data_IF_288566545313
#
_entry.id   IF_288566545313
#
_cell.length_a   1.000
_cell.length_b   1.000
_cell.length_c   1.000
_cell.angle_alpha   90.00
_cell.angle_beta   90.00
_cell.angle_gamma   90.00
#
_symmetry.space_group_name_H-M   'P 1'
#
loop_
_entity.id
_entity.type
_entity.pdbx_description
1 polymer ?
#
# COMPACT_ATOMS: atom_id res chain seq x y z
N UNK A 1 31.01 -84.02 -43.82
CA UNK A 1 31.11 -83.50 -42.73
C UNK A 1 30.04 -83.09 -42.59
N UNK A 2 29.85 -83.24 -40.80
CA UNK A 2 29.08 -82.28 -40.05
C UNK A 2 27.54 -83.70 -39.87
N UNK A 3 27.67 -84.54 -38.88
CA UNK A 3 27.33 -84.79 -37.49
C UNK A 3 25.75 -84.58 -37.49
N UNK A 4 24.93 -85.68 -37.92
CA UNK A 4 24.21 -86.74 -36.61
C UNK A 4 23.18 -85.33 -35.77
N UNK A 5 21.85 -85.38 -35.75
CA UNK A 5 21.02 -85.87 -34.24
C UNK A 5 20.73 -86.94 -33.84
N UNK A 6 21.14 -87.19 -32.68
CA UNK A 6 20.04 -88.08 -32.03
C UNK A 6 18.73 -88.00 -30.83
N UNK A 7 17.78 -88.77 -30.72
CA UNK A 7 16.94 -88.80 -30.31
C UNK A 7 16.96 -88.86 -29.21
N UNK A 8 16.07 -88.15 -27.97
CA UNK A 8 14.93 -89.05 -27.21
C UNK A 8 14.45 -88.51 -26.49
N UNK A 9 12.76 -88.71 -26.91
CA UNK A 9 11.77 -88.43 -25.73
C UNK A 9 11.71 -89.30 -24.60
N UNK A 10 11.46 -88.59 -23.32
CA UNK A 10 11.35 -89.29 -22.31
C UNK A 10 10.03 -88.51 -21.26
N UNK A 11 9.17 -89.27 -21.00
CA UNK A 11 7.95 -89.09 -20.26
C UNK A 11 8.42 -88.83 -18.92
N UNK A 12 7.43 -87.75 -18.29
CA UNK A 12 7.33 -88.16 -16.98
C UNK A 12 5.86 -87.92 -16.44
N UNK A 13 4.99 -88.55 -16.11
CA UNK A 13 3.48 -88.63 -15.48
C UNK A 13 4.21 -88.93 -13.66
N UNK A 14 3.09 -89.07 -13.11
CA UNK A 14 3.28 -87.26 -11.93
C UNK A 14 3.49 -88.06 -10.66
N UNK A 15 4.14 -87.26 -9.49
CA UNK A 15 4.19 -87.29 -8.23
C UNK A 15 3.67 -85.94 -7.33
N UNK A 16 2.27 -86.24 -6.83
CA UNK A 16 1.68 -85.95 -5.57
C UNK A 16 2.57 -84.92 -4.74
N UNK A 17 2.72 -83.54 -5.24
CA UNK A 17 3.42 -82.17 -4.62
C UNK A 17 1.76 -81.88 -3.37
N UNK A 18 2.04 -82.06 -1.78
CA UNK A 18 1.60 -81.68 -0.70
C UNK A 18 1.34 -80.53 -0.76
N UNK A 19 -0.51 -80.06 -1.10
CA UNK A 19 -0.60 -78.36 -0.59
C UNK A 19 -0.59 -78.10 0.75
N UNK A 20 1.10 -77.69 1.11
CA UNK A 20 0.93 -77.35 2.25
C UNK A 20 0.31 -76.21 2.78
N UNK A 21 -0.90 -75.81 3.00
CA UNK A 21 -2.15 -74.27 3.63
C UNK A 21 -1.17 -73.45 4.26
N UNK A 22 -0.56 -72.56 3.36
CA UNK A 22 -0.29 -71.64 3.66
C UNK A 22 -0.76 -70.65 4.94
N UNK A 23 -1.05 -71.52 6.27
CA UNK A 23 -1.65 -70.39 7.48
C UNK A 23 -1.42 -68.59 7.39
N UNK A 24 -2.10 -68.37 6.79
CA UNK A 24 -2.46 -66.96 6.96
C UNK A 24 -2.49 -66.75 7.68
N UNK A 25 -0.95 -65.90 9.13
CA UNK A 25 -1.31 -65.44 9.98
C UNK A 25 -1.25 -64.12 9.66
N UNK A 26 -3.01 -63.83 9.96
CA UNK A 26 -3.27 -62.75 10.59
C UNK A 26 -2.59 -62.04 11.87
N UNK A 27 -1.41 -61.73 12.15
CA UNK A 27 -0.61 -61.26 13.31
C UNK A 27 -1.45 -59.73 13.04
N UNK A 28 -2.52 -59.49 14.13
CA UNK A 28 -2.99 -58.06 14.33
C UNK A 28 -1.74 -57.41 14.86
N UNK A 29 -0.58 -57.39 14.55
CA UNK A 29 0.22 -56.39 15.13
C UNK A 29 0.07 -54.78 15.44
N UNK A 30 -0.05 -54.73 16.63
CA UNK A 30 -0.74 -53.15 17.42
C UNK A 30 0.15 -52.17 16.66
N UNK A 31 -0.38 -51.50 16.80
CA UNK A 31 0.09 -50.12 16.09
C UNK A 31 1.16 -49.30 17.51
N UNK A 32 2.47 -49.54 16.60
CA UNK A 32 3.66 -49.49 18.04
C UNK A 32 3.74 -47.77 17.74
N UNK A 33 3.82 -47.28 18.97
CA UNK A 33 4.05 -45.31 19.53
C UNK A 33 4.75 -44.77 17.97
N UNK A 34 5.93 -45.59 17.97
CA UNK A 34 7.05 -45.35 17.10
C UNK A 34 6.44 -45.53 15.04
N UNK A 35 5.79 -45.89 14.87
CA UNK A 35 4.96 -45.97 14.03
C UNK A 35 4.12 -44.96 13.39
N UNK A 36 3.52 -44.72 14.85
CA UNK A 36 2.11 -43.47 14.76
C UNK A 36 2.79 -42.56 14.50
N UNK A 37 3.82 -41.80 15.06
CA UNK A 37 5.06 -40.77 14.85
C UNK A 37 5.56 -40.95 13.40
N UNK A 38 5.86 -42.20 13.12
CA UNK A 38 6.94 -41.48 11.74
C UNK A 38 5.50 -41.54 11.07
N UNK A 39 4.02 -42.47 10.92
CA UNK A 39 3.02 -41.49 10.07
C UNK A 39 2.43 -40.36 10.06
N UNK A 40 2.45 -40.05 11.69
CA UNK A 40 2.11 -38.42 11.62
C UNK A 40 3.12 -37.51 10.97
N UNK A 41 4.68 -37.87 10.91
CA UNK A 41 5.78 -36.84 10.23
C UNK A 41 5.73 -36.76 8.44
N UNK A 42 5.38 -38.80 8.28
CA UNK A 42 4.80 -38.23 6.93
C UNK A 42 3.79 -37.78 6.34
N UNK A 43 2.57 -37.76 7.12
CA UNK A 43 1.79 -37.01 6.58
C UNK A 43 1.65 -35.51 6.65
N UNK A 44 2.43 -34.86 7.87
CA UNK A 44 3.14 -33.35 7.88
C UNK A 44 4.03 -33.16 6.51
N UNK A 45 5.06 -33.76 6.08
CA UNK A 45 5.66 -34.23 4.61
C UNK A 45 4.37 -33.90 3.41
N UNK A 46 3.78 -34.52 3.51
CA UNK A 46 2.26 -34.52 2.60
C UNK A 46 1.69 -32.75 2.58
N UNK A 47 1.44 -32.86 3.60
CA UNK A 47 0.93 -31.36 3.78
C UNK A 47 1.87 -30.15 3.37
N UNK A 48 3.24 -30.01 3.93
CA UNK A 48 4.25 -29.25 3.65
C UNK A 48 4.04 -29.48 1.78
N UNK A 49 4.38 -30.24 1.38
CA UNK A 49 4.02 -30.70 -0.15
C UNK A 49 3.07 -29.90 -0.78
N UNK A 50 2.03 -29.78 -0.32
CA UNK A 50 0.82 -28.97 -0.51
C UNK A 50 0.49 -27.67 -0.58
N UNK A 51 1.47 -27.55 0.63
CA UNK A 51 1.53 -25.80 1.08
C UNK A 51 1.76 -25.22 -0.30
N UNK A 52 3.12 -26.15 -0.69
CA UNK A 52 4.40 -25.70 -1.02
C UNK A 52 3.67 -25.23 -2.41
N UNK A 53 3.20 -26.69 -2.95
CA UNK A 53 2.17 -26.06 -4.11
C UNK A 53 1.17 -24.68 -4.05
N UNK A 54 0.61 -24.74 -2.67
CA UNK A 54 -0.69 -23.74 -2.78
C UNK A 54 0.34 -21.84 -3.08
N UNK A 55 1.82 -22.07 -2.21
CA UNK A 55 2.28 -21.04 -2.37
C UNK A 55 2.40 -20.83 -4.31
N UNK A 56 3.01 -21.68 -4.66
CA UNK A 56 3.38 -21.56 -6.42
C UNK A 56 2.04 -20.83 -7.42
N UNK A 57 0.95 -21.68 -6.64
CA UNK A 57 -0.70 -21.14 -7.27
C UNK A 57 -0.64 -19.77 -6.83
N UNK A 58 -0.83 -19.38 -5.89
CA UNK A 58 -0.15 -18.10 -4.83
C UNK A 58 0.22 -16.75 -6.04
N UNK A 59 1.44 -17.66 -5.83
CA UNK A 59 2.09 -16.33 -6.53
C UNK A 59 2.18 -15.99 -8.16
N UNK A 60 2.03 -17.36 -8.80
CA UNK A 60 1.44 -17.42 -10.22
C UNK A 60 0.01 -16.62 -10.26
N UNK A 61 -1.42 -16.75 -9.78
CA UNK A 61 -2.17 -15.66 -10.02
C UNK A 61 -2.12 -14.26 -9.88
N UNK A 62 -1.29 -13.87 -8.65
CA UNK A 62 -0.79 -12.75 -8.54
C UNK A 62 0.13 -11.95 -9.37
N UNK A 63 1.08 -12.73 -9.98
CA UNK A 63 1.77 -12.61 -10.99
C UNK A 63 0.98 -11.97 -12.48
N UNK A 64 -0.26 -12.48 -12.94
CA UNK A 64 -1.24 -12.71 -13.48
C UNK A 64 -2.29 -11.39 -13.22
N UNK A 65 -2.69 -11.12 -11.58
CA UNK A 65 -2.88 -9.92 -11.73
C UNK A 65 -2.35 -8.50 -11.70
N UNK A 66 -1.16 -8.72 -11.42
CA UNK A 66 0.16 -7.72 -11.94
C UNK A 66 0.09 -7.28 -13.54
N UNK A 67 0.28 -8.34 -14.01
CA UNK A 67 0.34 -8.13 -15.20
C UNK A 67 -0.73 -7.89 -16.49
N UNK A 68 -2.08 -7.80 -15.66
CA UNK A 68 -3.71 -7.34 -16.14
C UNK A 68 -3.58 -6.28 -15.86
N UNK A 69 -2.68 -5.49 -14.54
CA UNK A 69 -3.30 -4.02 -14.01
C UNK A 69 -4.08 -4.38 -13.23
N UNK A 70 -4.32 -5.79 -12.44
CA UNK A 70 -5.75 -5.90 -11.70
C UNK A 70 -5.75 -4.09 -10.68
N UNK A 71 -6.73 -3.49 -10.16
CA UNK A 71 -6.75 -2.83 -8.91
C UNK A 71 -6.12 -3.13 -7.83
N UNK A 72 -5.83 -1.76 -7.08
CA UNK A 72 -5.69 -2.33 -5.76
C UNK A 72 -6.51 -1.73 -4.73
N UNK A 73 -6.55 -2.26 -3.66
CA UNK A 73 -7.65 -1.47 -2.60
C UNK A 73 -7.42 -0.49 -2.40
N UNK A 74 -8.54 0.44 -1.98
CA UNK A 74 -8.09 1.66 -1.36
C UNK A 74 -7.46 1.89 0.43
N UNK A 75 -6.71 2.79 0.74
CA UNK A 75 -6.24 2.34 1.80
C UNK A 75 -6.58 4.33 2.54
N UNK A 76 -6.98 3.78 3.66
CA UNK A 76 -7.61 5.28 4.24
C UNK A 76 -6.74 4.89 5.66
N UNK A 77 -5.64 5.59 6.10
CA UNK A 77 -4.86 5.81 7.56
C UNK A 77 -6.58 6.27 8.19
N UNK A 78 -6.16 6.09 9.67
CA UNK A 78 -7.47 6.39 10.64
C UNK A 78 -6.75 7.93 10.86
N UNK A 79 -7.83 8.56 10.77
CA UNK A 79 -8.11 9.97 11.14
C UNK A 79 -7.12 11.01 11.77
N UNK A 80 -6.56 11.87 11.49
CA UNK A 80 -5.99 13.21 12.49
C UNK A 80 -6.36 14.32 12.59
N UNK A 81 -6.00 14.10 13.93
CA UNK A 81 -7.26 15.32 15.31
C UNK A 81 -6.39 16.30 14.90
N UNK A 82 -6.36 17.49 14.57
CA UNK A 82 -6.08 18.44 15.18
C UNK A 82 -6.92 19.11 16.42
N UNK A 83 -6.18 19.02 17.08
CA UNK A 83 -6.61 19.26 18.68
C UNK A 83 -6.89 20.53 19.07
N UNK A 84 -5.68 21.49 18.71
CA UNK A 84 -6.16 23.00 19.51
C UNK A 84 -7.29 23.87 18.67
N UNK A 85 -6.93 23.99 17.38
CA UNK A 85 -7.80 24.50 16.78
C UNK A 85 -9.48 24.12 16.87
N UNK A 86 -9.40 23.16 17.04
CA UNK A 86 -11.05 22.41 17.50
C UNK A 86 -11.10 22.90 18.72
N UNK A 87 -10.21 22.88 19.77
CA UNK A 87 -10.52 23.57 20.99
C UNK A 87 -11.03 25.62 21.46
N UNK A 88 -9.99 25.82 20.38
CA UNK A 88 -10.41 26.97 20.05
C UNK A 88 -11.35 27.55 19.78
N UNK A 89 -12.40 26.75 18.71
CA UNK A 89 -13.59 27.26 18.07
C UNK A 89 -14.95 26.80 19.15
N UNK A 90 -14.66 25.48 20.09
CA UNK A 90 -15.36 25.20 21.14
C UNK A 90 -16.62 24.31 20.28
N UNK A 91 -17.11 23.86 21.27
CA UNK A 91 -17.71 22.38 20.73
C UNK A 91 -19.07 22.89 20.83
N UNK A 92 -20.07 23.82 21.41
CA UNK A 92 -20.91 24.23 21.78
C UNK A 92 -21.01 25.38 20.98
N UNK A 93 -20.55 26.42 19.79
CA UNK A 93 -20.78 27.35 19.46
C UNK A 93 -21.27 27.01 18.02
N UNK A 94 -22.36 27.58 17.67
CA UNK A 94 -23.21 27.40 16.66
C UNK A 94 -22.54 28.21 15.19
N UNK A 95 -22.12 29.46 15.72
CA UNK A 95 -21.50 30.14 14.48
C UNK A 95 -19.78 30.72 15.17
N UNK A 96 -19.28 30.61 13.66
CA UNK A 96 -17.66 30.87 14.18
C UNK A 96 -17.88 32.37 14.49
N UNK A 97 -18.92 33.26 14.54
CA UNK A 97 -18.73 34.96 15.90
C UNK A 97 -18.76 34.28 17.40
N UNK A 98 -19.63 33.51 17.51
CA UNK A 98 -19.94 32.80 19.05
C UNK A 98 -18.29 31.85 19.78
N UNK A 99 -17.63 31.19 19.04
CA UNK A 99 -16.78 30.91 19.45
C UNK A 99 -15.72 31.85 19.96
N UNK A 100 -14.37 30.76 21.10
CA UNK A 100 -13.78 31.65 21.96
C UNK A 100 -12.52 32.23 21.27
N UNK A 101 -12.49 31.85 19.83
CA UNK A 101 -11.66 32.06 18.65
C UNK A 101 -11.77 33.67 18.80
N UNK A 102 -12.74 33.85 17.86
CA UNK A 102 -13.07 35.00 17.33
C UNK A 102 -13.16 36.57 18.80
N UNK A 103 -13.57 35.94 19.74
CA UNK A 103 -13.14 37.04 20.92
C UNK A 103 -12.00 37.45 21.21
N UNK A 104 -10.62 36.20 20.60
CA UNK A 104 -9.57 36.49 21.24
C UNK A 104 -8.57 37.56 19.88
N UNK A 105 -9.17 37.34 18.68
CA UNK A 105 -8.91 38.14 17.62
C UNK A 105 -9.31 39.64 17.56
N UNK A 106 -10.83 39.60 17.50
CA UNK A 106 -10.84 40.95 17.42
C UNK A 106 -11.46 41.63 18.60
N UNK A 107 -10.74 43.47 18.31
CA UNK A 107 -10.82 43.58 19.69
C UNK A 107 -12.43 44.30 19.74
N UNK A 108 -12.75 44.69 20.92
CA UNK A 108 -13.97 45.61 20.80
C UNK A 108 -14.45 46.36 20.47
N UNK A 109 -13.44 47.37 19.35
CA UNK A 109 -14.17 48.53 18.46
C UNK A 109 -13.77 47.37 17.12
N UNK A 110 -13.71 46.28 16.33
CA UNK A 110 -13.70 46.05 15.49
C UNK A 110 -12.80 45.53 14.90
N UNK A 111 -11.49 46.06 15.16
CA UNK A 111 -10.47 46.21 14.22
C UNK A 111 -9.68 44.94 14.64
N UNK A 112 -9.04 44.60 13.55
CA UNK A 112 -8.36 43.21 12.80
C UNK A 112 -6.67 43.10 14.05
N UNK A 113 -6.74 41.69 14.75
CA UNK A 113 -5.12 42.25 14.87
C UNK A 113 -4.47 42.14 14.54
N UNK A 114 -3.29 42.67 13.79
CA UNK A 114 -2.18 42.68 13.21
C UNK A 114 -1.32 41.20 13.52
N UNK A 115 -0.77 40.70 12.70
CA UNK A 115 0.34 39.31 12.82
C UNK A 115 -0.40 38.14 12.74
N UNK A 116 0.01 37.19 12.75
CA UNK A 116 -0.25 35.58 12.77
C UNK A 116 -0.67 35.30 14.41
N UNK A 117 -1.94 34.60 14.31
CA UNK A 117 -2.08 33.87 15.65
C UNK A 117 -1.58 32.21 15.62
N UNK A 118 -1.14 31.84 16.78
CA UNK A 118 -0.73 31.04 17.28
C UNK A 118 -1.49 30.26 18.41
N UNK A 119 -1.31 29.03 17.89
CA UNK A 119 -2.65 28.54 18.64
C UNK A 119 -1.66 27.69 19.78
N UNK A 120 -0.91 27.43 20.88
CA UNK A 120 -0.27 26.62 21.67
C UNK A 120 -1.19 25.65 22.94
N UNK A 121 -0.77 25.06 23.57
CA UNK A 121 -1.72 24.41 24.81
C UNK A 121 -1.60 25.20 26.01
N UNK A 122 -1.22 26.48 26.15
CA UNK A 122 -0.71 27.30 26.69
C UNK A 122 -2.29 28.53 26.83
N UNK A 123 -2.65 28.45 25.06
CA UNK A 123 -3.20 29.27 25.03
C UNK A 123 -3.24 30.04 23.57
N UNK A 124 -3.68 31.21 23.05
CA UNK A 124 -3.24 31.90 21.65
C UNK A 124 -2.70 32.82 21.98
N UNK A 125 -1.54 32.98 21.11
CA UNK A 125 -0.61 33.83 21.44
C UNK A 125 -0.46 35.03 19.73
N UNK A 126 0.44 35.97 19.33
CA UNK A 126 1.01 36.41 18.42
C UNK A 126 2.78 36.22 18.56
N UNK A 127 3.05 34.74 19.32
CA UNK A 127 4.01 34.88 19.08
C UNK A 127 4.51 33.93 18.35
N UNK A 128 5.44 33.13 18.10
CA UNK A 128 5.22 31.90 16.53
C UNK A 128 5.47 31.22 17.80
N UNK A 129 5.43 29.79 17.40
CA UNK A 129 5.22 28.45 18.18
C UNK A 129 6.62 28.01 19.08
N UNK A 130 6.64 27.42 19.59
CA UNK A 130 8.01 27.18 20.49
C UNK A 130 8.64 26.10 19.67
N UNK A 131 9.77 25.74 19.49
CA UNK A 131 10.58 24.92 18.96
C UNK A 131 10.15 24.60 17.24
N UNK A 132 9.85 25.63 16.65
CA UNK A 132 9.61 25.49 15.31
C UNK A 132 11.07 25.29 14.34
N UNK A 133 11.32 24.28 13.35
CA UNK A 133 12.06 24.30 12.43
C UNK A 133 12.09 25.77 11.45
N UNK A 134 13.58 25.73 11.23
CA UNK A 134 13.41 26.72 10.11
C UNK A 134 12.33 27.27 9.38
N UNK A 135 12.32 25.87 8.66
CA UNK A 135 11.63 25.49 7.21
C UNK A 135 10.35 25.36 7.71
N UNK A 136 9.60 24.76 9.04
CA UNK A 136 8.51 25.02 9.26
C UNK A 136 7.61 26.47 9.57
N UNK A 137 8.50 27.26 10.16
CA UNK A 137 8.76 28.98 10.43
C UNK A 137 8.85 29.83 9.36
N UNK A 138 9.29 29.31 8.21
CA UNK A 138 8.92 30.01 6.70
C UNK A 138 7.86 30.03 6.34
N UNK A 139 7.26 28.65 6.42
CA UNK A 139 6.03 28.05 5.65
C UNK A 139 4.87 28.78 6.16
N UNK A 140 4.58 28.74 7.95
CA UNK A 140 4.04 29.70 8.73
C UNK A 140 3.98 31.11 8.87
N UNK A 141 4.88 31.59 8.36
CA UNK A 141 4.98 33.05 8.69
C UNK A 141 4.55 33.87 8.02
N UNK A 142 3.62 35.13 9.03
CA UNK A 142 2.56 35.91 8.29
C UNK A 142 2.47 36.60 6.87
N UNK A 143 3.91 36.69 6.80
CA UNK A 143 4.14 36.97 4.83
C UNK A 143 3.73 36.05 4.03
N UNK A 144 4.51 34.98 4.39
CA UNK A 144 3.63 33.91 3.45
C UNK A 144 2.53 33.63 3.52
N UNK A 145 1.68 33.09 4.53
CA UNK A 145 0.68 33.02 4.68
C UNK A 145 -0.67 33.85 4.00
N UNK A 146 0.03 35.37 3.95
CA UNK A 146 -0.63 36.25 3.39
C UNK A 146 -0.42 36.31 1.82
N UNK A 147 0.62 36.17 1.47
CA UNK A 147 1.12 36.06 0.03
C UNK A 147 0.18 34.96 -0.77
N UNK A 148 -0.55 33.80 -0.12
CA UNK A 148 -1.23 32.64 -0.59
C UNK A 148 -2.54 33.40 -0.76
N UNK A 149 -3.09 33.63 0.30
CA UNK A 149 -3.83 34.58 0.51
C UNK A 149 -4.30 35.26 -0.53
N UNK A 150 -3.44 36.23 -0.95
CA UNK A 150 -3.47 37.26 -1.98
C UNK A 150 -3.75 36.88 -3.48
N UNK A 151 -2.84 35.68 -3.52
CA UNK A 151 -2.91 34.40 -4.71
C UNK A 151 -3.88 33.90 -4.58
N UNK A 152 -4.70 33.57 -3.97
CA UNK A 152 -6.33 32.88 -4.02
C UNK A 152 -7.15 33.75 -4.30
N UNK A 153 -7.11 34.70 -3.47
CA UNK A 153 -8.17 35.88 -3.86
C UNK A 153 -8.03 36.57 -4.76
N UNK A 154 -6.81 36.55 -5.25
CA UNK A 154 -6.96 37.57 -7.04
C UNK A 154 -6.70 36.50 -7.93
N UNK A 155 -6.89 35.10 -8.02
CA UNK A 155 -6.33 34.23 -8.66
C UNK A 155 -8.23 33.15 -9.04
N UNK A 156 -8.91 33.05 -8.13
CA UNK A 156 -10.26 32.73 -8.10
C UNK A 156 -11.40 33.40 -7.85
N UNK A 157 -11.22 34.90 -7.61
CA UNK A 157 -12.37 35.73 -7.45
C UNK A 157 -13.45 36.11 -8.57
N UNK A 158 -12.74 35.68 -9.83
CA UNK A 158 -13.42 36.07 -11.06
C UNK A 158 -14.33 34.75 -11.45
N UNK A 159 -14.46 33.51 -10.48
CA UNK A 159 -15.42 32.70 -10.47
C UNK A 159 -15.90 32.68 -9.20
N UNK A 160 -15.11 32.72 -8.05
CA UNK A 160 -15.90 32.48 -6.61
C UNK A 160 -15.96 33.91 -6.10
N UNK A 161 -16.79 34.18 -6.29
CA UNK A 161 -17.53 35.94 -6.04
C UNK A 161 -17.51 36.57 -4.48
N UNK A 162 -17.08 35.14 -3.48
CA UNK A 162 -17.13 35.45 -2.09
C UNK A 162 -15.83 35.77 -1.46
N UNK A 163 -14.60 35.31 -2.64
CA UNK A 163 -13.34 35.92 -2.22
C UNK A 163 -13.03 37.04 -3.02
N UNK A 164 -14.08 37.89 -4.02
CA UNK A 164 -13.76 38.65 -4.86
C UNK A 164 -13.01 40.04 -3.78
N UNK A 165 -11.96 40.36 -4.15
CA UNK A 165 -10.99 41.65 -3.55
C UNK A 165 -12.33 42.45 -2.88
N UNK A 166 -13.18 43.34 -2.99
CA UNK A 166 -14.10 43.58 -2.91
C UNK A 166 -15.26 43.56 -1.93
N UNK A 167 -15.08 42.16 -1.29
CA UNK A 167 -16.32 41.02 -0.91
C UNK A 167 -15.85 40.83 0.45
N UNK A 168 -14.54 40.10 0.38
CA UNK A 168 -13.53 39.75 1.40
C UNK A 168 -12.76 40.53 1.97
N UNK A 169 -12.12 40.45 3.64
CA UNK A 169 -11.36 41.06 4.37
C UNK A 169 -10.44 40.16 4.66
N UNK A 170 -9.45 39.67 4.81
CA UNK A 170 -8.49 38.83 5.79
C UNK A 170 -8.39 39.43 7.29
N UNK A 171 -8.87 39.06 8.24
CA UNK A 171 -8.95 39.56 9.92
C UNK A 171 -7.58 39.13 10.20
N UNK A 172 -7.08 37.76 10.37
CA UNK A 172 -5.65 37.43 10.59
C UNK A 172 -5.79 35.86 10.35
N UNK A 173 -4.51 35.65 9.53
CA UNK A 173 -3.81 34.20 9.75
C UNK A 173 -3.72 33.28 10.79
N UNK A 174 -4.66 31.73 11.46
CA UNK A 174 -4.13 31.34 12.61
C UNK A 174 -3.64 30.11 11.86
N UNK A 175 -2.17 29.89 12.84
CA UNK A 175 -1.54 28.49 12.98
C UNK A 175 -1.95 27.45 13.99
N UNK A 176 -1.96 26.55 13.79
CA UNK A 176 -2.04 25.44 15.01
C UNK A 176 -0.85 24.87 15.12
N UNK A 177 -0.22 25.29 16.27
CA UNK A 177 0.92 24.56 16.51
C UNK A 177 1.64 22.82 17.05
N UNK A 178 0.13 22.10 16.68
CA UNK A 178 0.21 21.10 17.01
C UNK A 178 -0.50 20.24 15.29
N UNK A 179 -0.53 20.87 14.64
CA UNK A 179 -0.66 20.50 13.19
C UNK A 179 0.54 19.40 12.56
N UNK A 180 0.28 18.63 11.66
CA UNK A 180 1.40 17.97 11.47
C UNK A 180 2.07 18.85 10.32
N UNK A 181 1.93 19.57 10.15
CA UNK A 181 2.78 20.42 9.12
C UNK A 181 3.87 21.55 10.15
N UNK A 182 3.33 21.66 11.11
CA UNK A 182 4.27 22.39 12.13
C UNK A 182 5.41 21.32 12.44
N UNK A 183 4.43 19.90 13.00
CA UNK A 183 5.38 19.16 14.57
C UNK A 183 6.08 18.40 13.53
N UNK A 184 5.78 17.82 12.24
CA UNK A 184 6.56 16.66 11.20
C UNK A 184 7.33 16.93 10.22
N UNK A 185 7.19 18.71 10.20
CA UNK A 185 8.02 19.41 9.15
C UNK A 185 7.53 18.86 7.93
N UNK A 186 5.92 18.92 7.79
CA UNK A 186 5.48 18.00 6.29
C UNK A 186 5.47 19.55 5.46
N UNK A 187 6.39 19.67 4.63
CA UNK A 187 6.16 20.89 3.87
C UNK A 187 5.53 20.24 2.22
N UNK A 188 5.11 18.94 2.36
CA UNK A 188 4.24 18.74 1.10
C UNK A 188 2.71 18.82 1.15
N UNK A 189 2.34 19.35 1.75
CA UNK A 189 0.70 19.65 1.97
C UNK A 189 0.94 20.53 3.40
N UNK A 190 -0.09 21.87 3.43
CA UNK A 190 -0.52 22.48 4.74
C UNK A 190 -1.45 22.72 4.67
N UNK A 191 -2.28 22.81 6.04
CA UNK A 191 -3.54 23.55 5.92
C UNK A 191 -3.33 24.64 6.72
N UNK A 192 -3.66 25.84 5.30
CA UNK A 192 -3.62 27.35 6.20
C UNK A 192 -4.99 27.70 6.49
N UNK A 193 -5.31 28.09 8.41
CA UNK A 193 -6.75 28.58 8.21
C UNK A 193 -7.24 30.05 8.36
N UNK A 194 -7.99 30.79 8.14
CA UNK A 194 -7.71 31.70 7.75
C UNK A 194 -8.85 32.39 8.64
N UNK A 195 -9.04 33.74 9.59
CA UNK A 195 -10.29 34.35 9.91
C UNK A 195 -10.71 35.11 8.82
N UNK A 196 -11.86 35.29 8.10
CA UNK A 196 -12.18 36.51 7.42
C UNK A 196 -13.69 37.28 7.55
N UNK A 197 -13.90 38.16 7.22
CA UNK A 197 -15.33 39.17 7.38
C UNK A 197 -15.32 39.17 5.87
N UNK A 198 -16.64 39.85 5.84
CA UNK A 198 -16.85 40.38 4.53
C UNK A 198 -17.07 41.87 4.58
N UNK A 199 -16.75 42.48 3.61
CA UNK A 199 -16.21 44.13 3.78
C UNK A 199 -17.75 44.89 3.94
N UNK A 200 -18.54 44.08 3.13
CA UNK A 200 -19.98 45.08 3.68
C UNK A 200 -20.53 44.74 4.68
N UNK A 201 -20.12 44.13 5.92
CA UNK A 201 -20.98 43.42 7.37
C UNK A 201 -20.11 43.54 8.05
N UNK A 202 -18.93 43.84 8.52
CA UNK A 202 -18.51 43.37 9.65
C UNK A 202 -18.63 42.24 10.78
N UNK A 203 -20.09 42.32 10.63
CA UNK A 203 -20.68 40.98 11.64
C UNK A 203 -20.74 39.75 11.39
N UNK A 204 -19.97 39.78 10.07
CA UNK A 204 -20.57 38.36 9.25
C UNK A 204 -18.59 37.93 8.82
N UNK A 205 -18.43 37.35 10.29
CA UNK A 205 -16.96 36.25 10.05
C UNK A 205 -17.49 35.30 9.90
N UNK A 206 -16.40 34.49 9.09
CA UNK A 206 -16.41 33.05 8.90
C UNK A 206 -14.74 32.47 9.09
N UNK A 207 -14.47 31.24 8.64
CA UNK A 207 -13.66 30.43 8.51
C UNK A 207 -13.34 30.13 6.91
N UNK A 208 -11.49 30.85 6.43
CA UNK A 208 -11.41 30.33 5.49
C UNK A 208 -10.64 29.29 5.69
N UNK A 209 -10.48 27.79 5.03
CA UNK A 209 -9.46 26.97 5.32
C UNK A 209 -9.03 26.80 3.33
N UNK A 210 -7.90 26.49 3.63
CA UNK A 210 -7.07 26.38 2.54
C UNK A 210 -5.90 24.97 2.62
N UNK A 211 -6.25 23.87 2.37
CA UNK A 211 -5.96 23.14 2.47
C UNK A 211 -4.80 23.20 0.75
N UNK A 212 -3.24 23.38 0.60
CA UNK A 212 -2.41 23.34 0.04
C UNK A 212 -1.53 22.12 0.02
N UNK A 213 -1.62 21.84 -1.24
CA UNK A 213 -0.82 20.69 -1.71
C UNK A 213 0.40 20.93 -2.93
N UNK A 214 1.49 20.63 -2.76
CA UNK A 214 2.75 20.29 -3.88
C UNK A 214 2.13 18.50 -4.28
N UNK A 215 1.46 18.38 -5.30
CA UNK A 215 1.07 17.64 -6.23
C UNK A 215 1.75 17.67 -7.78
N UNK A 216 1.56 16.69 -8.64
CA UNK A 216 1.91 16.28 -9.52
C UNK A 216 0.42 16.76 -9.97
N UNK A 217 0.52 17.25 -11.84
CA UNK A 217 -0.53 16.90 -12.76
C UNK A 217 -0.35 16.29 -13.67
N UNK A 218 -1.21 15.57 -14.37
CA UNK A 218 -0.98 15.48 -16.38
C UNK A 218 -2.69 15.71 -16.98
N UNK A 219 -2.13 16.40 -18.04
CA UNK A 219 -2.91 16.59 -18.91
C UNK A 219 -2.98 15.40 -19.97
N UNK A 220 -3.88 14.54 -20.25
CA UNK A 220 -3.49 13.45 -21.18
C UNK A 220 -3.58 13.99 -22.27
N UNK A 221 -4.90 14.68 -22.58
CA UNK A 221 -5.23 15.25 -24.11
C UNK A 221 -4.24 15.65 -24.89
N UNK A 222 -3.54 16.13 -23.77
CA UNK A 222 -1.75 17.23 -24.58
C UNK A 222 -0.43 16.44 -24.57
N UNK A 223 -0.61 15.64 -23.44
CA UNK A 223 0.83 14.87 -23.17
C UNK A 223 1.37 15.66 -21.77
N UNK A 224 0.91 16.54 -21.64
CA UNK A 224 1.39 17.60 -20.35
C UNK A 224 1.63 17.50 -19.21
N UNK A 225 2.61 17.45 -18.22
CA UNK A 225 2.98 16.69 -17.08
C UNK A 225 3.98 18.34 -16.06
N UNK A 226 3.66 17.79 -14.91
CA UNK A 226 4.39 18.80 -13.99
C UNK A 226 4.12 19.02 -12.60
N UNK A 227 4.81 19.75 -12.21
CA UNK A 227 4.23 20.29 -10.77
C UNK A 227 3.07 21.08 -10.46
N UNK A 228 2.13 21.21 -9.88
CA UNK A 228 1.43 22.12 -9.15
C UNK A 228 1.23 22.21 -7.85
N UNK A 229 0.37 23.28 -7.90
CA UNK A 229 -0.60 23.74 -6.31
C UNK A 229 -1.68 22.95 -6.44
N UNK A 230 -1.96 22.38 -5.51
CA UNK A 230 -3.79 22.30 -5.30
C UNK A 230 -3.72 22.77 -4.42
N UNK A 231 -5.32 23.82 -4.17
CA UNK A 231 -5.47 24.55 -3.29
C UNK A 231 -7.18 23.80 -3.11
N UNK A 232 -7.61 23.30 -1.88
CA UNK A 232 -8.99 23.04 -1.79
C UNK A 232 -9.38 24.48 -0.54
N UNK A 233 -10.48 24.69 -0.99
CA UNK A 233 -10.71 25.89 -0.63
C UNK A 233 -12.47 25.91 0.28
N UNK A 234 -12.12 26.12 1.29
CA UNK A 234 -13.69 26.17 2.50
C UNK A 234 -14.03 27.21 2.58
N UNK A 235 -15.31 28.05 2.79
CA UNK A 235 -15.73 28.67 3.72
C UNK A 235 -16.64 28.72 4.39
N UNK A 236 -16.37 28.33 5.97
CA UNK A 236 -17.23 28.15 7.08
C UNK A 236 -17.74 29.16 8.19
N UNK A 237 -18.81 29.12 7.91
CA UNK A 237 -19.56 30.35 8.94
C UNK A 237 -20.51 29.50 9.64
N UNK A 238 -21.48 28.41 9.48
CA UNK A 238 -21.66 28.23 10.26
C UNK A 238 -21.43 26.37 11.35
N UNK A 239 -21.43 26.49 11.96
CA UNK A 239 -20.94 25.27 12.89
C UNK A 239 -21.37 24.01 13.05
N UNK A 240 -23.02 24.33 12.69
CA UNK A 240 -23.97 23.60 13.61
C UNK A 240 -23.41 21.85 12.63
N UNK A 241 -23.93 20.52 12.62
CA UNK A 241 -23.34 19.16 12.26
C UNK A 241 -24.14 19.04 10.73
N UNK A 242 -25.45 20.08 10.72
CA UNK A 242 -26.24 19.68 9.66
C UNK A 242 -26.11 20.97 8.62
N UNK A 243 -25.21 21.51 8.48
CA UNK A 243 -24.79 22.38 7.31
C UNK A 243 -23.67 21.76 6.73
N UNK A 244 -24.04 21.67 5.28
CA UNK A 244 -23.02 21.70 4.36
C UNK A 244 -22.49 21.97 3.95
N UNK A 245 -21.22 21.53 3.47
CA UNK A 245 -19.13 22.25 3.52
C UNK A 245 -19.51 22.38 2.05
N UNK A 246 -19.20 23.39 1.22
CA UNK A 246 -19.30 23.93 0.02
C UNK A 246 -17.54 23.52 -0.24
N UNK A 247 -16.73 23.11 -0.88
CA UNK A 247 -15.50 22.53 -1.76
C UNK A 247 -15.51 23.21 -2.64
N UNK A 248 -14.11 24.60 -3.01
CA UNK A 248 -13.73 25.02 -4.43
C UNK A 248 -12.12 24.82 -4.25
N UNK A 249 -11.97 24.11 -5.97
CA UNK A 249 -10.76 23.14 -6.25
C UNK A 249 -9.94 24.24 -6.97
N UNK A 250 -8.82 24.74 -6.49
CA UNK A 250 -8.13 25.78 -6.88
C UNK A 250 -6.06 25.11 -8.04
N UNK A 251 -5.90 25.30 -8.92
CA UNK A 251 -4.49 24.76 -8.67
C UNK A 251 -3.83 25.56 -9.64
N UNK A 252 -2.60 26.21 -9.53
CA UNK A 252 -1.61 26.81 -9.64
C UNK A 252 -0.77 25.65 -10.90
N UNK A 253 -0.57 25.53 -11.92
CA UNK A 253 0.42 24.66 -12.27
C UNK A 253 1.85 25.52 -12.39
N UNK A 254 2.58 24.65 -12.61
CA UNK A 254 4.26 24.91 -12.16
C UNK A 254 5.07 25.47 -11.21
N UNK A 255 3.77 25.29 -9.83
CA UNK A 255 4.37 26.06 -8.54
C UNK A 255 5.00 24.61 -8.10
N UNK A 256 6.13 24.78 -7.28
CA UNK A 256 6.48 25.73 -6.37
C UNK A 256 7.46 26.67 -7.02
N UNK A 257 7.90 26.11 -8.51
CA UNK A 257 8.94 26.43 -9.15
C UNK A 257 8.58 28.30 -9.47
N UNK A 258 7.16 28.09 -10.27
CA UNK A 258 6.84 29.03 -10.40
C UNK A 258 6.03 30.18 -8.96
N UNK A 259 5.60 31.64 -9.49
CA UNK A 259 5.16 31.92 -8.82
C UNK A 259 3.43 31.53 -8.82
N UNK A 260 2.62 31.38 -7.36
CA UNK A 260 1.30 30.47 -7.42
C UNK A 260 -0.40 31.29 -8.44
N UNK A 261 0.04 31.17 -9.66
CA UNK A 261 -1.33 31.61 -10.18
C UNK A 261 -2.59 30.59 -10.42
N UNK A 262 -3.15 30.74 -9.22
CA UNK A 262 -4.41 29.59 -8.91
C UNK A 262 -5.79 30.35 -10.30
N UNK A 263 -6.03 29.02 -10.73
CA UNK A 263 -6.91 28.88 -11.50
C UNK A 263 -7.97 27.78 -11.00
N UNK A 264 -9.34 28.28 -11.04
CA UNK A 264 -10.65 27.57 -10.34
C UNK A 264 -10.71 26.77 -11.12
N UNK A 265 -11.09 25.20 -10.81
CA UNK A 265 -11.75 23.72 -10.97
C UNK A 265 -12.84 23.16 -10.85
N UNK A 266 -13.47 22.89 -11.52
CA UNK A 266 -14.53 21.57 -11.24
C UNK A 266 -14.06 20.48 -10.74
N UNK A 267 -14.36 19.83 -9.59
CA UNK A 267 -14.48 17.73 -9.09
C UNK A 267 -15.43 17.76 -10.11
N UNK A 268 -14.74 16.35 -10.82
CA UNK A 268 -15.35 15.71 -11.37
C UNK A 268 -15.42 14.09 -10.90
N UNK A 269 -14.24 13.51 -10.63
CA UNK A 269 -14.57 12.40 -9.66
C UNK A 269 -12.86 11.84 -9.54
N UNK A 270 -13.15 10.83 -8.38
CA UNK A 270 -11.83 9.82 -8.58
C UNK A 270 -11.42 8.83 -9.71
N UNK A 271 -10.13 9.05 -10.18
CA UNK A 271 -10.39 8.00 -11.37
C UNK A 271 -9.98 6.77 -11.01
N UNK A 272 -9.90 5.63 -12.17
CA UNK A 272 -9.50 4.71 -11.63
C UNK A 272 -8.04 4.17 -11.64
N UNK A 273 -7.02 5.29 -10.57
CA UNK A 273 -5.80 4.98 -10.89
C UNK A 273 -5.79 5.96 -9.23
N UNK A 274 -7.03 6.31 -8.81
CA UNK A 274 -7.00 6.99 -7.32
C UNK A 274 -6.57 8.17 -7.21
N UNK A 275 -6.79 8.94 -8.89
CA UNK A 275 -6.15 10.47 -8.79
C UNK A 275 -7.67 11.49 -8.84
N UNK A 276 -7.33 12.42 -8.37
CA UNK A 276 -8.61 13.75 -9.02
C UNK A 276 -8.47 14.11 -9.96
N UNK A 277 -10.00 13.97 -11.02
CA UNK A 277 -10.33 14.37 -11.94
C UNK A 277 -10.55 15.75 -12.07
N UNK A 278 -9.66 16.97 -12.11
CA UNK A 278 -10.48 18.23 -12.07
C UNK A 278 -10.88 19.15 -13.66
N UNK A 279 -11.62 19.75 -13.35
CA UNK A 279 -12.22 20.35 -14.86
C UNK A 279 -11.67 21.94 -14.88
N UNK A 280 -10.89 22.03 -15.84
CA UNK A 280 -10.47 23.64 -15.54
C UNK A 280 -11.69 24.90 -16.04
N UNK A 281 -11.99 25.99 -15.25
CA UNK A 281 -12.60 26.82 -15.48
C UNK A 281 -12.36 28.08 -16.07
N UNK A 282 -12.41 28.35 -17.44
CA UNK A 282 -11.59 29.36 -17.80
C UNK A 282 -11.95 30.49 -17.40
N UNK A 283 -11.23 31.70 -17.34
CA UNK A 283 -11.05 33.01 -16.91
C UNK A 283 -11.99 34.01 -18.14
N UNK A 284 -11.04 33.76 -19.48
CA UNK A 284 -11.97 33.87 -20.68
C UNK A 284 -12.24 32.96 -21.19
N UNK A 285 -13.71 32.26 -21.35
CA UNK A 285 -14.67 31.53 -22.07
C UNK A 285 -14.60 31.36 -23.44
N UNK A 286 -13.98 32.88 -23.88
CA UNK A 286 -13.80 33.11 -25.59
C UNK A 286 -12.60 32.86 -25.95
N UNK A 287 -11.59 33.00 -25.28
CA UNK A 287 -9.98 32.75 -25.30
C UNK A 287 -9.00 31.77 -24.98
N UNK A 288 -9.87 30.94 -24.12
CA UNK A 288 -9.19 29.72 -23.32
C UNK A 288 -10.46 28.15 -23.23
N UNK A 289 -9.48 27.22 -23.25
CA UNK A 289 -10.78 25.96 -23.72
C UNK A 289 -10.61 25.45 -22.42
N UNK A 290 -11.58 25.00 -21.56
CA UNK A 290 -11.72 23.95 -20.85
C UNK A 290 -11.07 23.01 -20.93
N UNK A 291 -10.02 22.69 -20.03
CA UNK A 291 -9.45 20.90 -19.94
C UNK A 291 -9.75 19.87 -19.10
N UNK A 292 -9.27 19.23 -18.20
CA UNK A 292 -9.50 18.03 -17.48
C UNK A 292 -7.69 17.88 -17.04
N UNK A 293 -7.17 17.97 -15.85
CA UNK A 293 -6.42 17.27 -15.48
C UNK A 293 -6.87 16.35 -14.46
N UNK A 294 -5.61 15.30 -14.26
CA UNK A 294 -5.32 14.82 -13.17
C UNK A 294 -4.09 14.90 -12.32
N UNK A 295 -4.87 15.04 -11.29
CA UNK A 295 -3.52 15.27 -9.63
C UNK A 295 -3.95 14.04 -8.47
N UNK A 296 -2.83 14.24 -7.87
CA UNK A 296 -2.59 13.50 -6.21
C UNK A 296 -1.06 13.64 -5.96
N UNK A 297 -1.37 13.29 -4.62
CA UNK A 297 -0.11 13.16 -3.69
C UNK A 297 0.64 12.16 -4.15
N UNK A 298 1.71 11.70 -5.03
CA UNK A 298 2.60 10.68 -5.77
C UNK A 298 3.90 10.24 -4.76
N UNK A 299 3.96 8.83 -3.81
CA UNK A 299 4.79 8.57 -3.01
C UNK A 299 5.00 7.42 -3.41
N UNK A 300 6.35 7.21 -3.48
CA UNK A 300 6.65 5.48 -4.21
C UNK A 300 7.73 5.69 -4.44
N UNK A 301 8.25 4.40 -5.31
CA UNK A 301 9.81 3.92 -5.57
C UNK A 301 9.74 2.94 -7.36
N UNK A 302 10.58 3.22 -7.84
CA UNK A 302 10.84 2.77 -9.35
C UNK A 302 11.98 2.38 -9.40
N UNK A 303 12.24 1.72 -10.39
CA UNK A 303 13.64 1.14 -10.70
C UNK A 303 13.39 0.99 -12.65
N UNK A 304 14.29 2.14 -12.90
CA UNK A 304 14.68 2.30 -14.25
C UNK A 304 13.92 3.75 -14.95
N UNK A 305 12.48 3.56 -14.33
CA UNK A 305 11.48 4.43 -14.46
C UNK A 305 9.91 3.79 -14.26
N UNK A 306 9.20 4.99 -13.62
CA UNK A 306 7.82 4.86 -13.42
C UNK A 306 6.84 4.11 -14.20
N UNK A 307 7.09 4.18 -15.40
CA UNK A 307 6.20 3.19 -16.30
C UNK A 307 6.93 1.84 -16.54
N UNK A 308 7.83 1.80 -16.35
CA UNK A 308 8.54 0.01 -16.38
C UNK A 308 8.44 -0.86 -15.29
N UNK A 309 8.75 -0.38 -14.21
CA UNK A 309 8.80 -1.30 -13.11
C UNK A 309 8.64 -0.02 -11.57
N UNK A 310 7.19 0.29 -11.16
CA UNK A 310 7.36 0.92 -10.25
C UNK A 310 5.68 0.63 -9.16
N UNK A 311 6.44 0.52 -8.00
CA UNK A 311 4.81 0.75 -7.05
C UNK A 311 4.51 2.18 -6.65
N UNK A 312 3.65 2.87 -6.66
CA UNK A 312 3.02 4.76 -6.26
C UNK A 312 2.14 4.64 -5.61
N UNK A 313 2.38 5.17 -4.85
CA UNK A 313 0.35 5.49 -3.79
C UNK A 313 0.35 6.95 -4.27
N UNK A 314 -0.83 6.74 -5.02
CA UNK A 314 -1.43 8.25 -4.85
C UNK A 314 -2.50 8.51 -4.05
N UNK A 315 -2.48 9.95 -3.49
CA UNK A 315 -2.84 10.17 -2.00
C UNK A 315 -3.52 11.34 -2.42
N UNK A 316 -5.21 11.41 -2.19
CA UNK A 316 -5.95 12.03 -2.31
C UNK A 316 -6.99 12.88 -1.20
N UNK A 317 -7.17 13.59 -0.65
CA UNK A 317 -7.69 14.71 0.61
C UNK A 317 -9.44 13.98 0.28
N UNK A 318 -9.47 13.46 1.63
CA UNK A 318 -11.24 13.41 1.76
C UNK A 318 -11.75 14.22 2.34
N UNK A 319 -12.56 14.68 1.71
CA UNK A 319 -13.41 16.02 2.40
C UNK A 319 -14.31 15.77 3.16
N UNK A 320 -14.54 16.36 4.18
CA UNK A 320 -15.28 16.43 5.41
C UNK A 320 -16.45 16.62 5.05
N UNK A 321 -17.69 16.38 5.62
CA UNK A 321 -19.22 16.31 5.77
C UNK A 321 -19.58 17.48 6.57
N UNK A 322 -18.87 17.79 7.82
CA UNK A 322 -19.43 18.84 8.73
C UNK A 322 -18.18 19.80 9.27
N UNK A 323 -18.69 20.97 8.79
CA UNK A 323 -17.97 22.31 9.18
C UNK A 323 -16.78 22.42 10.18
N UNK A 324 -17.22 21.79 11.33
CA UNK A 324 -16.09 21.39 12.51
C UNK A 324 -14.82 20.64 11.84
N UNK A 325 -15.26 19.67 11.00
CA UNK A 325 -14.02 18.58 10.72
C UNK A 325 -13.52 19.17 9.41
N UNK A 326 -14.58 20.11 8.25
CA UNK A 326 -13.78 20.46 7.07
C UNK A 326 -12.57 21.25 8.24
N UNK A 327 -12.80 22.19 9.25
CA UNK A 327 -11.86 23.18 9.99
C UNK A 327 -10.78 21.91 10.22
N UNK A 328 -10.90 21.22 11.34
CA UNK A 328 -10.05 20.34 12.10
C UNK A 328 -9.64 19.04 11.93
N UNK A 329 -9.98 18.12 10.77
CA UNK A 329 -9.44 17.04 9.95
C UNK A 329 -9.03 17.17 8.47
N UNK A 330 -8.05 16.21 8.81
CA UNK A 330 -6.75 16.08 7.37
C UNK A 330 -6.72 14.79 7.29
N UNK A 331 -7.79 14.23 6.62
CA UNK A 331 -7.87 13.00 6.40
C UNK A 331 -7.33 12.57 4.66
N UNK A 332 -7.27 11.13 4.20
CA UNK A 332 -6.50 11.32 2.91
C UNK A 332 -6.92 9.93 2.90
N UNK A 333 -7.27 9.60 1.39
CA UNK A 333 -7.11 8.34 0.60
C UNK A 333 -6.24 7.84 0.04
N UNK A 334 -5.29 6.72 0.02
CA UNK A 334 -4.66 6.58 -1.27
C UNK A 334 -4.81 5.34 -1.80
N UNK A 335 -4.44 5.46 -2.80
CA UNK A 335 -4.32 3.95 -4.21
C UNK A 335 -3.26 3.60 -4.56
N UNK A 336 -2.53 2.79 -4.50
CA UNK A 336 -1.36 2.22 -4.74
C UNK A 336 -1.75 1.81 -6.39
N UNK A 337 -0.98 1.84 -7.33
CA UNK A 337 -0.69 1.73 -8.43
C UNK A 337 0.09 1.11 -8.75
N UNK A 338 0.87 -0.37 -9.38
CA UNK A 338 2.10 -0.92 -9.91
C UNK A 338 2.34 -1.38 -11.02
N UNK A 339 3.11 -1.22 -11.67
CA UNK A 339 3.55 -1.42 -12.84
C UNK A 339 4.92 -2.42 -12.58
N UNK A 340 5.18 -3.82 -13.44
CA UNK A 340 5.78 -4.60 -13.41
C UNK A 340 6.11 -5.03 -14.67
N UNK A 341 6.85 -4.85 -15.54
CA UNK A 341 7.08 -5.10 -16.81
C UNK A 341 7.42 -6.53 -16.87
N UNK A 342 8.45 -6.91 -16.02
CA UNK A 342 8.85 -7.99 -15.47
C UNK A 342 8.41 -9.16 -15.00
N UNK A 343 7.25 -8.65 -14.44
CA UNK A 343 6.27 -9.84 -13.67
C UNK A 343 6.34 -10.94 -13.97
N UNK A 344 5.96 -11.26 -14.91
CA UNK A 344 6.31 -12.76 -16.21
C UNK A 344 7.30 -13.46 -15.57
N UNK A 345 8.53 -13.18 -14.97
CA UNK A 345 9.32 -13.98 -14.49
C UNK A 345 8.87 -14.65 -13.89
N UNK A 346 8.36 -14.52 -12.86
CA UNK A 346 7.70 -15.30 -11.47
C UNK A 346 6.53 -16.32 -12.18
N UNK A 347 6.21 -16.29 -13.17
CA UNK A 347 5.42 -17.39 -13.75
C UNK A 347 6.45 -18.69 -13.96
N UNK A 348 7.51 -19.01 -13.69
CA UNK A 348 8.27 -19.95 -13.04
C UNK A 348 7.49 -20.72 -11.85
N UNK A 349 6.70 -20.05 -11.11
CA UNK A 349 6.10 -20.76 -10.45
C UNK A 349 5.58 -21.68 -10.60
N UNK A 350 4.70 -21.08 -12.01
CA UNK A 350 3.82 -21.80 -12.54
C UNK A 350 4.01 -23.43 -12.90
N UNK A 351 5.46 -23.26 -13.42
CA UNK A 351 6.12 -24.65 -13.92
C UNK A 351 6.82 -25.13 -12.83
N UNK A 352 6.93 -24.82 -11.30
CA UNK A 352 7.33 -25.54 -10.55
C UNK A 352 5.50 -26.15 -9.40
N UNK A 353 4.55 -25.57 -9.58
CA UNK A 353 3.59 -26.05 -8.94
C UNK A 353 2.92 -27.06 -10.36
N UNK A 354 2.88 -26.93 -11.39
CA UNK A 354 3.12 -28.20 -12.33
C UNK A 354 2.99 -29.38 -12.08
N UNK A 355 4.63 -29.23 -11.73
CA UNK A 355 5.48 -30.32 -11.48
C UNK A 355 4.93 -30.86 -10.37
N UNK A 356 4.85 -30.38 -9.01
CA UNK A 356 4.59 -30.19 -8.12
C UNK A 356 3.26 -30.97 -7.86
N UNK A 357 2.13 -30.76 -8.65
CA UNK A 357 0.87 -31.40 -8.68
C UNK A 357 0.60 -32.84 -9.39
N UNK A 358 1.79 -32.52 -10.24
CA UNK A 358 1.88 -34.21 -11.22
C UNK A 358 2.80 -35.20 -10.16
N UNK A 359 3.44 -35.00 -9.35
CA UNK A 359 3.92 -36.04 -8.58
C UNK A 359 3.22 -35.78 -7.40
N UNK A 360 2.61 -34.94 -7.13
CA UNK A 360 1.32 -35.59 -5.71
C UNK A 360 0.09 -36.50 -5.98
N UNK A 361 -0.32 -35.95 -7.39
CA UNK A 361 -1.26 -36.95 -8.13
C UNK A 361 -1.34 -38.55 -8.47
N UNK A 362 0.80 -38.30 -8.56
CA UNK A 362 1.10 -40.05 -8.45
C UNK A 362 1.44 -40.55 -6.96
N UNK A 363 1.63 -39.67 -6.61
CA UNK A 363 1.84 -40.15 -4.54
C UNK A 363 0.35 -40.77 -4.38
N UNK A 364 -0.70 -39.95 -4.40
CA UNK A 364 -2.08 -39.75 -4.13
C UNK A 364 -2.30 -40.95 -4.50
N UNK A 365 -2.24 -41.28 -5.81
CA UNK A 365 -2.76 -42.64 -6.89
C UNK A 365 -2.37 -44.15 -6.12
N UNK A 366 -0.91 -43.85 -5.73
CA UNK A 366 -0.07 -45.08 -5.26
C UNK A 366 -0.89 -45.16 -4.15
N UNK A 367 -0.82 -44.12 -2.56
CA UNK A 367 -1.48 -44.40 -1.83
C UNK A 367 -2.86 -44.87 -2.04
N UNK A 368 -3.76 -44.43 -2.69
CA UNK A 368 -5.12 -44.77 -3.20
C UNK A 368 -5.43 -46.21 -3.17
N UNK A 369 -4.45 -46.48 -4.01
CA UNK A 369 -3.97 -48.12 -4.52
C UNK A 369 -3.92 -49.62 -3.45
N UNK A 370 -2.47 -48.76 -2.46
CA UNK A 370 -2.70 -49.30 -0.95
C UNK A 370 -3.49 -49.08 -0.11
N UNK A 371 -4.02 -48.54 -0.50
CA UNK A 371 -5.26 -47.91 0.87
C UNK A 371 -6.48 -49.37 -0.02
N UNK A 372 -6.95 -49.63 -1.06
CA UNK A 372 -7.40 -50.54 -1.42
C UNK A 372 -6.93 -52.04 -1.39
N UNK A 373 -5.74 -51.95 -1.18
CA UNK A 373 -5.27 -53.06 -0.96
C UNK A 373 -5.18 -53.47 0.45
N UNK A 374 -5.55 -52.60 1.28
CA UNK A 374 -5.29 -52.70 3.18
C UNK A 374 -4.44 -52.24 3.52
N UNK A 375 -3.26 -51.49 3.22
CA UNK A 375 -2.41 -51.18 3.52
C UNK A 375 -1.80 -49.84 3.53
N UNK A 376 -2.07 -49.11 5.14
CA UNK A 376 -1.81 -47.64 5.04
C UNK A 376 -0.55 -47.44 4.79
N UNK A 377 0.07 -46.67 3.72
CA UNK A 377 1.53 -46.15 3.33
C UNK A 377 1.60 -44.86 2.49
N UNK A 378 2.23 -43.57 3.50
CA UNK A 378 2.36 -42.65 2.32
C UNK A 378 4.12 -42.27 2.01
N UNK A 379 4.24 -42.29 0.74
CA UNK A 379 5.19 -42.30 0.37
C UNK A 379 6.00 -40.98 0.38
N UNK A 380 7.18 -40.24 0.59
CA UNK A 380 8.06 -39.14 0.30
C UNK A 380 7.87 -38.56 -0.10
N UNK A 381 6.50 -37.23 -0.01
CA UNK A 381 5.66 -36.84 -0.84
C UNK A 381 7.17 -35.27 -1.35
N UNK A 382 8.55 -35.49 -0.55
CA UNK A 382 9.35 -34.22 -0.82
C UNK A 382 10.18 -35.05 -1.93
N UNK A 383 10.61 -35.97 -2.60
CA UNK A 383 11.65 -36.79 -3.00
C UNK A 383 11.89 -35.53 -4.53
N UNK A 384 10.54 -35.37 -5.32
CA UNK A 384 10.89 -34.86 -6.99
C UNK A 384 11.11 -33.45 -6.06
N UNK A 385 10.56 -32.94 -4.83
CA UNK A 385 11.11 -31.58 -4.69
C UNK A 385 12.99 -31.60 -4.65
N UNK A 386 13.11 -32.15 -3.42
CA UNK A 386 14.58 -32.11 -3.34
C UNK A 386 15.49 -32.99 -4.53
N UNK A 387 15.19 -33.24 -5.53
CA UNK A 387 16.11 -34.14 -6.77
C UNK A 387 16.24 -32.51 -7.81
N UNK A 388 15.39 -31.21 -7.21
CA UNK A 388 15.69 -30.21 -7.82
C UNK A 388 15.44 -28.80 -7.52
N UNK A 389 15.97 -28.81 -6.15
CA UNK A 389 15.93 -27.31 -5.36
C UNK A 389 16.93 -26.80 -6.00
N UNK A 390 18.11 -27.24 -6.36
CA UNK A 390 19.52 -26.70 -6.78
C UNK A 390 18.83 -26.05 -7.93
N UNK A 391 18.62 -26.65 -8.70
CA UNK A 391 17.83 -25.85 -10.17
C UNK A 391 17.50 -24.81 -9.65
N UNK A 392 15.74 -25.41 -9.09
CA UNK A 392 14.65 -24.48 -9.28
C UNK A 392 15.26 -22.93 -8.29
N UNK A 393 16.01 -22.98 -7.45
CA UNK A 393 16.71 -21.97 -6.73
C UNK A 393 17.27 -21.28 -7.73
N UNK A 394 18.04 -21.89 -8.49
CA UNK A 394 19.46 -21.19 -9.34
C UNK A 394 18.49 -20.46 -10.79
N UNK A 395 17.18 -21.25 -10.97
CA UNK A 395 16.05 -20.84 -11.99
C UNK A 395 15.37 -19.08 -11.18
N UNK A 396 15.44 -19.46 -9.95
CA UNK A 396 14.72 -18.33 -9.05
C UNK A 396 15.66 -16.74 -9.09
N UNK A 397 17.06 -17.83 -8.73
CA UNK A 397 18.51 -16.02 -8.98
C UNK A 397 18.36 -15.83 -10.28
N UNK A 398 18.34 -16.73 -11.58
CA UNK A 398 18.44 -16.03 -12.59
C UNK A 398 16.92 -15.36 -12.91
N UNK A 399 15.79 -15.28 -12.99
CA UNK A 399 14.81 -14.61 -12.41
C UNK A 399 14.68 -13.39 -11.72
N UNK A 400 15.15 -13.18 -11.12
CA UNK A 400 15.75 -11.90 -9.96
C UNK A 400 16.96 -11.87 -10.38
N UNK A 401 17.91 -11.78 -11.34
CA UNK A 401 18.71 -11.22 -12.08
C UNK A 401 18.10 -10.31 -13.38
N UNK A 402 17.59 -11.01 -14.14
CA UNK A 402 16.35 -10.54 -15.20
C UNK A 402 15.55 -9.58 -14.75
N UNK A 403 14.51 -9.38 -13.40
CA UNK A 403 13.95 -8.53 -13.34
C UNK A 403 14.17 -7.14 -12.37
N UNK A 404 15.42 -7.64 -12.29
CA UNK A 404 16.79 -6.59 -11.27
C UNK A 404 16.61 -6.70 -9.67
N UNK A 405 15.72 -7.80 -9.49
CA UNK A 405 15.48 -8.11 -7.93
C UNK A 405 14.37 -7.38 -7.49
N UNK A 406 13.58 -6.70 -7.98
CA UNK A 406 11.98 -5.74 -8.21
C UNK A 406 11.65 -6.41 -6.98
N UNK A 407 10.97 -7.52 -6.99
CA UNK A 407 10.03 -8.39 -5.80
C UNK A 407 10.92 -8.10 -4.68
N UNK A 408 12.10 -8.86 -4.41
CA UNK A 408 12.82 -8.34 -3.06
C UNK A 408 13.06 -6.80 -2.73
N UNK A 409 13.19 -5.84 -3.45
CA UNK A 409 12.89 -4.58 -3.08
C UNK A 409 11.63 -3.75 -2.85
N UNK A 410 10.55 -4.22 -3.48
CA UNK A 410 9.25 -4.14 -2.89
C UNK A 410 9.35 -4.70 -1.53
N UNK A 411 9.61 -5.69 -1.58
CA UNK A 411 9.18 -6.34 0.03
C UNK A 411 9.99 -5.58 0.69
N UNK A 412 10.96 -5.42 0.58
CA UNK A 412 12.14 -4.60 1.36
C UNK A 412 11.33 -2.94 2.13
N UNK A 413 11.29 -2.55 0.85
CA UNK A 413 10.41 -1.13 1.08
C UNK A 413 9.03 -0.77 1.83
N UNK A 414 8.31 -1.76 1.26
CA UNK A 414 7.09 -2.03 1.88
C UNK A 414 7.44 -2.50 3.60
N UNK A 415 7.97 -3.57 4.18
CA UNK A 415 8.31 -3.86 5.07
C UNK A 415 8.93 -2.40 5.97
N UNK A 416 9.74 -1.53 5.18
CA UNK A 416 10.47 -0.57 5.96
C UNK A 416 9.44 0.55 6.18
N UNK A 417 8.42 0.76 4.99
CA UNK A 417 7.47 1.87 5.16
C UNK A 417 6.32 1.41 6.66
N UNK A 418 5.92 0.23 6.68
CA UNK A 418 5.54 -0.92 7.84
C UNK A 418 5.80 -0.39 8.96
N UNK A 419 7.21 -0.25 9.29
CA UNK A 419 8.00 -0.10 10.42
C UNK A 419 8.37 1.06 10.91
N UNK A 420 7.96 1.99 10.14
CA UNK A 420 8.35 3.70 10.42
C UNK A 420 7.03 4.23 10.19
N UNK A 421 6.18 3.42 9.94
CA UNK A 421 4.77 3.98 10.21
C UNK A 421 4.13 4.83 9.33
N UNK A 422 4.99 5.16 7.91
CA UNK A 422 4.77 6.02 6.79
C UNK A 422 3.54 5.10 6.08
N UNK A 423 2.78 5.99 5.27
CA UNK A 423 2.22 5.90 4.36
C UNK A 423 2.23 4.74 3.68
N UNK A 424 1.50 3.59 3.65
CA UNK A 424 2.20 1.93 3.52
C UNK A 424 1.52 1.63 1.52
N UNK A 425 2.54 1.19 0.93
CA UNK A 425 1.65 0.58 -0.09
C UNK A 425 1.43 -0.26 -0.08
N UNK A 426 0.66 -0.85 -0.98
CA UNK A 426 -0.18 -2.50 -1.16
C UNK A 426 1.16 -2.92 -1.97
N UNK A 427 1.33 -4.42 -0.82
CA UNK A 427 2.69 -5.05 -1.36
C UNK A 427 2.09 -6.68 -1.67
N UNK A 428 2.45 -7.31 -2.82
CA UNK A 428 2.07 -8.64 -3.32
C UNK A 428 3.45 -9.85 -2.75
N UNK A 429 3.34 -10.00 -1.00
CA UNK A 429 4.09 -10.92 -0.54
C UNK A 429 4.20 -11.98 -0.65
N UNK A 430 3.23 -12.62 -1.42
CA UNK A 430 3.03 -13.96 -1.92
C UNK A 430 4.14 -14.20 -2.96
N UNK A 431 4.40 -13.34 -3.80
CA UNK A 431 5.21 -13.87 -4.93
C UNK A 431 6.46 -13.91 -4.36
N UNK A 432 6.90 -12.86 -3.71
CA UNK A 432 8.37 -12.87 -2.86
C UNK A 432 8.73 -13.98 -2.51
N UNK A 433 7.46 -14.34 -1.45
CA UNK A 433 7.59 -15.77 -0.44
C UNK A 433 7.67 -17.20 -1.17
N UNK A 434 7.37 -17.14 -1.92
CA UNK A 434 7.21 -18.71 -3.24
C UNK A 434 8.94 -18.59 -3.72
N UNK A 435 9.12 -17.09 -4.02
CA UNK A 435 10.60 -16.80 -4.79
C UNK A 435 11.71 -17.64 -3.69
N UNK A 436 11.88 -16.97 -2.20
CA UNK A 436 12.66 -17.15 -0.77
C UNK A 436 12.07 -18.49 -0.47
N UNK A 437 11.16 -18.89 -0.44
CA UNK A 437 11.15 -20.43 0.04
C UNK A 437 12.03 -21.67 -0.83
N UNK A 438 11.88 -20.96 -2.29
CA UNK A 438 12.31 -22.13 -3.31
C UNK A 438 13.98 -21.75 -2.88
N UNK A 439 14.78 -20.32 -3.08
CA UNK A 439 16.01 -20.39 -2.45
C UNK A 439 16.48 -20.93 -0.76
N UNK A 440 15.34 -20.74 0.11
CA UNK A 440 15.70 -21.67 1.03
C UNK A 440 16.07 -23.00 1.02
N UNK A 441 14.65 -23.74 0.75
CA UNK A 441 14.79 -25.11 0.07
C UNK A 441 16.30 -25.34 -0.54
N UNK A 442 16.75 -24.29 -1.81
CA UNK A 442 18.29 -24.81 -2.23
C UNK A 442 19.57 -24.41 -1.21
N UNK A 443 19.40 -23.30 -0.34
CA UNK A 443 20.28 -23.90 0.31
C UNK A 443 20.22 -24.58 1.35
N UNK A 444 18.88 -24.98 2.07
CA UNK A 444 19.12 -26.41 3.17
C UNK A 444 19.74 -27.66 2.42
N UNK A 445 18.79 -27.53 0.99
CA UNK A 445 19.67 -29.04 0.21
C UNK A 445 21.17 -28.78 -0.31
N UNK A 446 21.77 -27.65 -0.71
CA UNK A 446 23.15 -27.15 -0.67
C UNK A 446 23.94 -27.82 0.87
N UNK A 447 23.36 -27.31 1.63
CA UNK A 447 23.73 -27.97 3.30
C UNK A 447 24.16 -29.01 3.56
N UNK A 448 22.76 -30.07 3.16
CA UNK A 448 22.51 -31.15 3.22
C UNK A 448 23.47 -31.96 2.62
N UNK A 449 23.41 -31.61 1.54
CA UNK A 449 24.72 -31.92 0.16
C UNK A 449 26.26 -32.11 0.93
N UNK A 450 26.34 -31.18 1.79
CA UNK A 450 28.02 -30.53 1.90
C UNK A 450 28.24 -31.06 3.33
N UNK A 451 26.93 -31.03 4.39
CA UNK A 451 27.37 -32.22 5.66
C UNK A 451 26.81 -34.01 5.54
N UNK A 452 26.55 -34.20 4.52
CA UNK A 452 25.68 -35.27 3.99
C UNK A 452 24.82 -35.78 5.15
N UNK A 453 23.90 -34.25 5.68
CA UNK A 453 22.78 -35.48 6.24
C UNK A 453 21.91 -35.06 5.50
N UNK A 454 20.73 -36.07 5.39
CA UNK A 454 19.27 -35.20 5.42
C UNK A 454 18.81 -34.41 6.36
N UNK A 455 18.62 -33.19 5.41
CA UNK A 455 17.61 -32.38 5.93
C UNK A 455 16.01 -32.44 6.33
N UNK A 456 15.56 -32.26 6.99
CA UNK A 456 14.16 -32.65 6.86
C UNK A 456 13.53 -31.70 6.57
N UNK A 457 12.66 -31.55 5.29
CA UNK A 457 11.68 -31.37 4.28
C UNK A 457 10.81 -30.31 5.03
N UNK A 458 10.15 -30.67 6.62
CA UNK A 458 8.89 -30.69 7.54
C UNK A 458 9.09 -29.15 7.76
N UNK A 459 10.45 -29.87 8.87
CA UNK A 459 11.44 -28.54 9.77
C UNK A 459 11.49 -27.34 8.82
N UNK A 460 12.36 -27.51 8.14
CA UNK A 460 13.02 -26.77 6.87
C UNK A 460 11.72 -25.58 6.16
N UNK A 461 10.39 -26.09 5.90
CA UNK A 461 9.13 -25.29 5.52
C UNK A 461 8.63 -24.40 6.59
N UNK A 462 9.23 -25.07 7.88
CA UNK A 462 8.18 -24.29 9.27
C UNK A 462 9.35 -23.18 9.65
N UNK A 463 10.46 -23.86 9.57
CA UNK A 463 11.68 -22.67 10.06
C UNK A 463 11.55 -21.26 8.94
N UNK A 464 11.03 -21.49 7.47
CA UNK A 464 10.88 -20.86 6.91
C UNK A 464 10.01 -19.53 7.46
N UNK A 465 8.81 -20.47 7.29
CA UNK A 465 7.52 -19.53 7.82
C UNK A 465 7.73 -18.61 8.72
N UNK A 466 8.10 -19.18 9.76
CA UNK A 466 8.37 -18.66 11.28
C UNK A 466 8.94 -17.49 10.95
N UNK A 467 10.18 -17.42 10.01
CA UNK A 467 11.14 -16.34 10.08
C UNK A 467 10.72 -15.66 8.84
N UNK A 468 9.97 -15.46 7.54
CA UNK A 468 9.17 -14.81 7.16
C UNK A 468 7.92 -14.69 7.54
N UNK A 469 7.05 -14.67 8.55
CA UNK A 469 5.97 -13.99 9.33
C UNK A 469 6.55 -13.46 10.44
N UNK A 470 8.03 -13.97 11.18
CA UNK A 470 8.28 -12.84 11.85
C UNK A 470 10.00 -11.69 11.43
N UNK A 471 9.67 -11.79 9.97
CA UNK A 471 10.62 -10.73 9.36
C UNK A 471 11.05 -9.01 9.62
N UNK A 472 9.61 -8.42 9.81
CA UNK A 472 9.58 -6.91 10.52
C UNK A 472 10.22 -7.14 11.83
N UNK A 473 9.37 -8.05 12.94
CA UNK A 473 9.84 -8.08 14.09
C UNK A 473 11.22 -7.96 14.45
N UNK A 474 11.99 -8.99 13.07
CA UNK A 474 13.43 -9.27 13.28
C UNK A 474 14.49 -8.47 12.61
N UNK A 475 13.54 -7.82 12.00
CA UNK A 475 14.36 -6.46 11.27
C UNK A 475 14.58 -5.27 12.36
N UNK A 476 14.06 -4.88 13.01
CA UNK A 476 13.38 -4.27 14.33
C UNK A 476 14.84 -4.58 15.52
N UNK A 477 15.12 -5.73 15.23
CA UNK A 477 16.49 -6.17 16.44
C UNK A 477 17.94 -5.62 15.80
N UNK A 478 18.04 -5.40 14.36
CA UNK A 478 18.97 -4.59 13.72
C UNK A 478 18.99 -2.68 13.83
N UNK A 479 19.29 -1.80 14.60
CA UNK A 479 19.50 -0.63 14.85
C UNK A 479 19.53 0.37 13.39
#
# INVERSE_FOLDING_TARGET
MAASRSSVHASFSPATGTFTKLKLHHSKKGLTAMKVVHLLHRTGILVAAIVYFVFCVKATKLTIEILRGKDNPVMSPPPSDVSLLRTALGTSATTVRDTPLHRTVVHDDGTPAGGTLYLEKSGASFKACARMSPLATEIVADGFQRSIYDAIVLGAGYNLTFLAPDSIELIVPIVDCSSIAVVEEYVSSTRMTYLVRDRRTSADVSILTVDLYNQEYFIKAQKEHGPAGVAIVSLVKDLQPTTAVDYHFLVALEYPYEEPEFDVYTFLQVDDEGMWSLQHIPKDPKKELPFVLTTAFRTGFFLKSETRQSTVSNEVPILAQTPLDAITRADSASKTVQYDSWAWVHLVQLLFGLNLLLNLLILLTVVFHNLRAGKFWIGDAFVPISSTTTIRGAIVLVTWGVSGFWSFYELAYHDTYEILGISTTHAYDDIVRADLMCLYLMICGLMGTVFRERVDPLLTMICFEIGFESRRRISQWFP
#
